data_IF_401042315997
#
_entry.id   IF_401042315997
#
_cell.length_a   1.000
_cell.length_b   1.000
_cell.length_c   1.000
_cell.angle_alpha   90.00
_cell.angle_beta   90.00
_cell.angle_gamma   90.00
#
_symmetry.space_group_name_H-M   'P 1'
#
loop_
_entity.id
_entity.type
_entity.pdbx_description
1 polymer ?
#
# COMPACT_ATOMS: atom_id res chain seq x y z
N UNK A 1 31.32 3.26 2.82
CA UNK A 1 29.92 2.47 3.25
C UNK A 1 30.70 1.03 4.34
N UNK A 2 30.40 1.42 5.41
CA UNK A 2 30.54 0.04 6.06
C UNK A 2 30.13 -1.18 5.97
N UNK A 3 30.45 -2.18 6.15
CA UNK A 3 29.78 -3.53 6.12
C UNK A 3 28.77 -3.85 7.15
N UNK A 4 29.02 -3.55 7.99
CA UNK A 4 28.13 -2.92 9.44
C UNK A 4 26.83 -2.45 9.08
N UNK A 5 27.24 -1.12 8.18
CA UNK A 5 25.68 -0.27 8.04
C UNK A 5 24.74 -1.09 7.18
N UNK A 6 25.94 -1.52 6.37
CA UNK A 6 24.52 -2.50 5.10
C UNK A 6 24.37 -3.73 5.71
N UNK A 7 24.92 -4.34 6.84
CA UNK A 7 24.16 -5.78 7.60
C UNK A 7 22.60 -5.31 8.36
N UNK A 8 23.11 -3.72 9.01
CA UNK A 8 22.00 -3.40 9.71
C UNK A 8 20.67 -3.23 8.91
N UNK A 9 21.07 -2.43 7.64
CA UNK A 9 19.96 -2.05 6.68
C UNK A 9 19.43 -3.40 6.17
N UNK A 10 20.16 -4.16 5.97
CA UNK A 10 19.27 -5.49 5.32
C UNK A 10 18.40 -5.88 6.13
N UNK A 11 18.67 -6.32 8.00
CA UNK A 11 17.91 -6.28 9.03
C UNK A 11 17.21 -5.58 9.00
N UNK A 12 16.88 -4.56 8.83
CA UNK A 12 15.75 -3.18 9.00
C UNK A 12 14.76 -3.99 7.80
N UNK A 13 15.08 -4.18 6.41
CA UNK A 13 14.60 -4.19 5.49
C UNK A 13 13.49 -5.74 5.55
N UNK A 14 14.45 -6.73 6.44
CA UNK A 14 13.25 -7.87 6.84
C UNK A 14 12.58 -7.64 7.90
N UNK A 15 12.64 -7.08 8.55
CA UNK A 15 11.28 -6.55 10.06
C UNK A 15 10.51 -6.27 9.36
N UNK A 16 10.87 -5.41 7.83
CA UNK A 16 9.75 -4.30 7.23
C UNK A 16 9.24 -5.29 7.06
N UNK A 17 9.57 -6.23 5.76
CA UNK A 17 8.67 -7.49 5.14
C UNK A 17 8.23 -8.50 5.91
N UNK A 18 8.34 -8.31 7.03
CA UNK A 18 7.82 -9.09 8.10
C UNK A 18 6.41 -8.33 8.59
N UNK A 19 6.52 -7.18 8.98
CA UNK A 19 5.59 -6.39 9.05
C UNK A 19 4.53 -6.06 8.28
N UNK A 20 4.57 -6.58 6.69
CA UNK A 20 4.28 -6.71 5.69
C UNK A 20 4.62 -5.68 4.94
N UNK A 21 5.60 -4.68 5.17
CA UNK A 21 6.11 -3.46 4.18
C UNK A 21 6.62 -4.09 2.99
N UNK A 22 6.22 -4.27 2.00
CA UNK A 22 7.06 -4.64 0.82
C UNK A 22 8.04 -3.83 0.00
N UNK A 23 8.24 -2.32 0.13
CA UNK A 23 9.13 -1.61 -0.17
C UNK A 23 8.79 -0.11 0.00
N UNK A 24 9.83 0.45 0.13
CA UNK A 24 9.63 2.05 0.05
C UNK A 24 10.14 2.60 -1.23
N UNK A 25 9.18 3.97 -2.14
CA UNK A 25 9.71 4.09 -2.70
C UNK A 25 9.68 5.71 -2.75
N UNK A 26 9.94 6.59 -3.58
CA UNK A 26 9.98 8.31 -4.07
C UNK A 26 9.10 8.80 -2.81
N UNK A 27 9.51 9.53 -2.26
CA UNK A 27 8.29 10.85 -1.47
C UNK A 27 7.55 10.00 -0.64
N UNK A 28 7.94 9.06 0.36
CA UNK A 28 7.40 8.41 1.55
C UNK A 28 6.10 7.22 1.30
N UNK A 29 5.94 7.06 -0.09
CA UNK A 29 5.05 5.97 -0.95
C UNK A 29 5.62 4.70 -0.45
N UNK A 30 5.21 3.99 0.23
CA UNK A 30 4.85 2.50 0.72
C UNK A 30 4.24 1.56 -0.08
N UNK A 31 4.75 0.62 -0.59
CA UNK A 31 3.90 -0.86 -1.06
C UNK A 31 3.99 -1.68 0.39
N UNK A 32 2.89 -2.09 0.52
CA UNK A 32 2.75 -3.14 1.77
C UNK A 32 1.35 -4.26 1.18
N UNK A 33 1.78 -5.16 1.75
CA UNK A 33 0.99 -6.30 2.32
C UNK A 33 -0.54 -5.88 1.93
N UNK A 34 -2.22 -6.24 1.13
CA UNK A 34 -3.28 -6.15 1.57
C UNK A 34 -3.80 -6.39 2.83
N UNK A 35 -3.45 -7.18 3.80
CA UNK A 35 -3.61 -7.65 5.24
C UNK A 35 -2.97 -6.19 6.00
N UNK A 36 -1.70 -5.66 6.09
CA UNK A 36 -1.54 -4.48 6.49
C UNK A 36 -2.13 -3.86 5.99
N UNK A 37 -2.37 -3.16 5.03
CA UNK A 37 -3.24 -2.04 4.28
C UNK A 37 -4.66 -1.74 4.88
N UNK A 38 -5.19 -3.19 4.43
CA UNK A 38 -6.52 -3.31 5.03
C UNK A 38 -6.54 -2.82 7.03
N UNK A 39 -5.67 -3.43 7.16
CA UNK A 39 -5.79 -2.95 8.89
C UNK A 39 -5.41 -1.33 9.29
N UNK A 40 -4.22 -0.75 8.39
CA UNK A 40 -4.43 0.43 8.44
C UNK A 40 -5.80 1.46 7.83
N UNK A 41 -6.60 1.20 7.33
CA UNK A 41 -8.31 1.25 6.92
C UNK A 41 -9.31 1.76 8.25
N UNK A 42 -8.13 0.82 9.69
CA UNK A 42 -9.46 1.63 10.51
C UNK A 42 -8.79 3.08 11.47
N UNK A 43 -7.74 3.28 11.01
CA UNK A 43 -7.48 4.50 11.30
C UNK A 43 -7.79 5.64 10.25
N UNK A 44 -8.48 6.67 11.07
CA UNK A 44 -8.41 7.93 10.34
C UNK A 44 -7.60 8.44 9.18
N UNK A 45 -7.52 8.79 7.94
CA UNK A 45 -6.71 9.11 6.93
C UNK A 45 -7.24 9.04 5.81
N UNK A 46 -6.85 9.54 4.70
CA UNK A 46 -7.37 9.55 3.30
C UNK A 46 -7.30 8.57 2.92
N UNK A 47 -8.49 8.10 1.49
CA UNK A 47 -8.28 7.17 1.19
C UNK A 47 -8.40 7.42 -0.89
N UNK A 48 -8.08 6.83 -1.36
CA UNK A 48 -7.82 7.07 -2.61
C UNK A 48 -7.81 5.78 -3.78
N UNK A 49 -8.27 5.41 -4.65
CA UNK A 49 -8.07 4.57 -5.81
C UNK A 49 -8.10 4.86 -6.90
N UNK A 50 -6.71 4.51 -7.55
CA UNK A 50 -6.04 4.62 -8.46
C UNK A 50 -5.83 3.70 -9.49
N UNK A 51 -6.62 3.96 -11.24
CA UNK A 51 -6.67 3.20 -11.63
C UNK A 51 -5.37 3.29 -12.61
N UNK A 52 -4.95 1.68 -12.63
CA UNK A 52 -3.69 1.44 -13.60
C UNK A 52 -3.54 1.23 -15.02
N UNK A 53 -2.95 1.11 -15.70
CA UNK A 53 -3.08 0.41 -16.92
C UNK A 53 -1.98 -0.57 -16.95
N UNK A 54 -2.54 -1.63 -16.53
CA UNK A 54 -2.33 -2.97 -15.80
C UNK A 54 -3.56 -4.13 -15.94
N UNK A 55 -3.63 -5.10 -16.64
CA UNK A 55 -4.25 -6.11 -17.03
C UNK A 55 -4.94 -6.83 -15.45
N UNK A 56 -3.80 -7.63 -15.11
CA UNK A 56 -3.55 -8.01 -13.55
C UNK A 56 -3.65 -7.68 -12.63
N UNK A 57 -3.20 -6.20 -12.26
CA UNK A 57 -3.48 -5.15 -11.20
C UNK A 57 -3.64 -3.84 -11.82
N UNK A 58 -5.38 -3.89 -11.96
CA UNK A 58 -5.95 -2.36 -12.68
C UNK A 58 -6.25 -1.39 -11.67
N UNK A 59 -5.89 -1.81 -10.22
CA UNK A 59 -6.17 -0.79 -9.22
C UNK A 59 -5.16 -1.09 -8.36
N UNK A 60 -5.04 0.24 -7.57
CA UNK A 60 -4.21 0.93 -6.69
C UNK A 60 -5.15 1.27 -5.87
N UNK A 61 -5.06 1.11 -4.41
CA UNK A 61 -5.39 1.27 -2.83
C UNK A 61 -4.54 2.31 -2.61
N UNK A 62 -4.56 3.58 -2.33
CA UNK A 62 -3.60 4.13 -1.64
C UNK A 62 -4.11 4.94 -0.32
N UNK A 63 -3.73 4.65 0.84
CA UNK A 63 -4.31 5.35 2.17
C UNK A 63 -3.15 6.11 3.02
N UNK A 64 -3.75 7.39 2.70
CA UNK A 64 -2.40 8.70 3.46
C UNK A 64 -3.02 9.00 4.78
N UNK A 65 -1.63 9.02 5.33
CA UNK A 65 -1.26 9.45 6.78
C UNK A 65 -0.40 10.15 7.16
N UNK A 66 -0.21 11.17 8.01
CA UNK A 66 1.29 11.73 8.47
C UNK A 66 2.06 11.76 7.53
N UNK A 67 1.53 12.14 6.39
CA UNK A 67 2.56 12.49 5.27
C UNK A 67 3.20 10.82 4.24
N UNK A 68 2.75 10.03 4.71
CA UNK A 68 3.09 8.45 4.40
C UNK A 68 1.86 8.32 3.30
N UNK A 69 2.19 7.95 2.39
CA UNK A 69 1.10 7.08 1.61
C UNK A 69 1.86 5.38 1.32
N UNK A 70 0.59 4.72 1.75
CA UNK A 70 0.77 3.18 1.98
C UNK A 70 -0.35 2.72 1.22
N UNK A 71 0.15 1.84 -0.35
CA UNK A 71 -0.57 1.27 -0.94
C UNK A 71 -0.54 -0.18 -1.33
N UNK A 72 -1.17 -0.96 -1.76
CA UNK A 72 -1.17 -2.57 -2.22
C UNK A 72 -2.02 -2.19 -3.53
N UNK A 73 -1.73 -3.62 -3.90
CA UNK A 73 -2.19 -3.21 -5.52
C UNK A 73 -2.98 -4.90 -5.80
N UNK A 74 -4.13 -4.43 -6.50
CA UNK A 74 -5.37 -5.18 -6.65
C UNK A 74 -6.02 -5.74 -7.51
N UNK A 75 -5.97 -7.34 -8.18
CA UNK A 75 -6.89 -7.32 -9.02
C UNK A 75 -8.68 -7.12 -8.77
N UNK A 76 -8.95 -6.73 -9.79
CA UNK A 76 -10.61 -6.40 -9.47
C UNK A 76 -11.73 -7.29 -8.65
N UNK A 77 -11.13 -8.81 -8.85
CA UNK A 77 -12.03 -9.52 -8.15
C UNK A 77 -11.52 -9.64 -6.58
N UNK A 78 -9.94 -9.25 -6.28
CA UNK A 78 -9.91 -9.30 -4.74
C UNK A 78 -10.03 -7.96 -4.48
N UNK A 79 -10.37 -6.67 -5.26
CA UNK A 79 -10.60 -5.57 -5.24
C UNK A 79 -12.40 -5.73 -4.51
N UNK A 80 -12.90 -6.16 -5.32
CA UNK A 80 -14.42 -6.48 -5.00
C UNK A 80 -14.77 -6.85 -3.86
N UNK A 81 -14.01 -8.12 -3.26
CA UNK A 81 -14.24 -8.68 -2.11
C UNK A 81 -13.94 -8.09 -1.13
N UNK A 82 -12.43 -7.51 -0.94
CA UNK A 82 -11.83 -6.76 0.14
C UNK A 82 -13.34 -5.62 0.24
N UNK A 83 -13.63 -4.45 -0.88
CA UNK A 83 -14.31 -3.30 -0.32
C UNK A 83 -15.67 -3.58 -0.58
N UNK A 84 -16.34 -4.66 -0.75
CA UNK A 84 -17.72 -4.40 -0.78
C UNK A 84 -18.59 -4.10 -2.35
N UNK A 85 -17.59 -3.51 -2.96
CA UNK A 85 -17.74 -3.03 -4.33
C UNK A 85 -19.33 -2.13 -4.49
N UNK A 86 -19.23 -1.11 -4.14
CA UNK A 86 -19.50 0.15 -5.39
C UNK A 86 -18.06 0.92 -5.56
N UNK A 87 -17.68 0.68 -6.51
CA UNK A 87 -16.50 1.57 -7.11
C UNK A 87 -16.27 2.83 -7.16
N UNK A 88 -17.73 3.46 -7.68
CA UNK A 88 -17.96 4.97 -8.18
C UNK A 88 -18.20 5.66 -6.62
N UNK A 89 -18.42 4.94 -5.59
CA UNK A 89 -18.46 6.12 -4.68
C UNK A 89 -17.00 6.06 -3.85
N UNK A 90 -16.07 5.40 -4.21
CA UNK A 90 -14.62 5.41 -3.30
C UNK A 90 -13.74 6.02 -4.22
N UNK A 91 -14.27 6.29 -5.78
CA UNK A 91 -13.38 6.43 -6.90
C UNK A 91 -13.75 8.34 -7.04
N UNK A 92 -15.06 8.69 -6.21
CA UNK A 92 -15.38 10.13 -6.24
C UNK A 92 -15.07 10.69 -5.22
N UNK A 93 -13.65 11.38 -4.96
CA UNK A 93 -13.31 12.54 -4.30
C UNK A 93 -11.84 13.29 -4.77
N UNK A 94 -12.43 13.76 -5.39
CA UNK A 94 -11.52 14.87 -6.03
C UNK A 94 -10.57 15.02 -7.14
#
# INVERSE_FOLDING_TARGET
>A
MDIKAIENSVQAIRLAEEQGILGVHFVNKVHVKHQLLEELLNEEGNLEVVKRDDLEYPLQVEFTKNGFTYFSLYTAKKFKNTFGGNIDELITSN
#
